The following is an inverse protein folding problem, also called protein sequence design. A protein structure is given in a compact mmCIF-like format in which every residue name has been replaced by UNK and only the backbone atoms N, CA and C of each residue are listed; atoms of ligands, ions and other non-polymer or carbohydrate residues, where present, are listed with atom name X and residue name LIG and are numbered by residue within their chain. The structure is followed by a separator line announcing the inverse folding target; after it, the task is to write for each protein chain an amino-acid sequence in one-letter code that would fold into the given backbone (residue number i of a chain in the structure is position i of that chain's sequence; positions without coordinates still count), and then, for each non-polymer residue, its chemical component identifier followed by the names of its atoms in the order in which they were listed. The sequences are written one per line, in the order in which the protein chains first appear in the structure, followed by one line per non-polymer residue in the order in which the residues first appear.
data_IF_514432205695
#
_entry.id   IF_514432205695
#
_cell.length_a   1.000
_cell.length_b   1.000
_cell.length_c   1.000
_cell.angle_alpha   90.00
_cell.angle_beta   90.00
_cell.angle_gamma   90.00
#
_symmetry.space_group_name_H-M   'P 1'
#
loop_
_entity.id
_entity.type
_entity.pdbx_description
1 polymer ?
#
# COMPACT_ATOMS: atom_id res chain seq x y z
N UNK A 1 -15.27 23.49 -68.00
CA UNK A 1 -16.46 22.98 -68.48
C UNK A 1 -15.30 21.71 -67.41
N UNK A 2 -15.73 20.98 -67.31
CA UNK A 2 -14.74 19.62 -66.75
C UNK A 2 -15.44 18.82 -67.54
N UNK A 3 -14.86 17.44 -68.21
CA UNK A 3 -15.11 16.85 -69.17
C UNK A 3 -15.47 15.26 -68.31
N UNK A 4 -16.83 14.89 -68.58
CA UNK A 4 -17.24 13.73 -67.69
C UNK A 4 -16.43 12.78 -67.63
N UNK A 5 -15.47 12.13 -68.51
CA UNK A 5 -14.65 11.36 -68.33
C UNK A 5 -13.28 11.54 -67.30
N UNK A 6 -13.06 12.79 -66.91
CA UNK A 6 -12.27 13.46 -65.93
C UNK A 6 -12.76 12.97 -64.40
N UNK A 7 -14.35 13.83 -64.18
CA UNK A 7 -15.00 13.30 -63.14
C UNK A 7 -14.63 12.21 -62.76
N UNK A 8 -15.46 11.39 -63.65
CA UNK A 8 -15.56 9.63 -63.60
C UNK A 8 -14.21 9.07 -62.98
N UNK A 9 -13.10 9.78 -63.43
CA UNK A 9 -11.50 9.47 -63.15
C UNK A 9 -11.34 9.57 -61.52
N UNK A 10 -11.65 10.50 -61.39
CA UNK A 10 -11.74 11.37 -59.90
C UNK A 10 -12.37 10.51 -59.11
N UNK A 11 -13.73 10.47 -59.51
CA UNK A 11 -14.55 9.50 -58.43
C UNK A 11 -13.65 8.21 -58.13
N UNK A 12 -14.00 7.37 -58.86
CA UNK A 12 -13.04 6.06 -59.11
C UNK A 12 -11.69 6.26 -58.21
N UNK A 13 -10.79 7.16 -58.33
CA UNK A 13 -9.78 7.07 -57.41
C UNK A 13 -10.39 7.14 -55.98
N UNK A 14 -11.33 8.53 -55.64
CA UNK A 14 -11.56 8.32 -54.29
C UNK A 14 -12.37 6.90 -53.93
N UNK A 15 -12.97 6.37 -54.68
CA UNK A 15 -13.53 4.95 -54.51
C UNK A 15 -12.42 4.10 -53.68
N UNK A 16 -11.37 3.68 -54.66
CA UNK A 16 -10.68 3.43 -54.01
C UNK A 16 -9.30 3.38 -53.32
N UNK A 17 -9.55 4.71 -52.60
CA UNK A 17 -8.65 5.33 -51.57
C UNK A 17 -9.93 5.09 -50.16
N UNK A 18 -11.21 5.35 -50.36
CA UNK A 18 -12.36 4.69 -49.41
C UNK A 18 -12.12 3.81 -48.73
N UNK A 19 -12.06 2.60 -49.75
CA UNK A 19 -12.04 1.16 -49.75
C UNK A 19 -10.50 1.05 -49.14
N UNK A 20 -10.09 1.48 -49.42
CA UNK A 20 -8.56 1.01 -48.83
C UNK A 20 -8.44 1.77 -47.21
N UNK A 21 -8.65 2.60 -46.98
CA UNK A 21 -9.36 3.28 -45.69
C UNK A 21 -9.49 2.67 -45.01
N UNK A 22 -11.18 2.25 -45.39
CA UNK A 22 -12.02 1.04 -44.83
C UNK A 22 -11.77 -0.34 -44.36
N UNK A 23 -10.93 -0.72 -44.93
CA UNK A 23 -10.14 -1.96 -44.86
C UNK A 23 -8.76 -1.48 -44.18
N UNK A 24 -7.92 -0.51 -43.83
CA UNK A 24 -7.50 -0.15 -42.89
C UNK A 24 -8.45 -0.12 -41.09
N UNK A 25 -9.37 0.63 -41.42
CA UNK A 25 -10.21 0.52 -40.23
C UNK A 25 -10.92 -0.57 -39.73
N UNK A 26 -10.81 -1.61 -40.30
CA UNK A 26 -11.86 -2.65 -40.55
C UNK A 26 -10.41 -3.82 -39.46
N UNK A 27 -9.10 -3.70 -39.95
CA UNK A 27 -7.88 -4.51 -39.65
C UNK A 27 -7.94 -3.26 -38.37
N UNK A 28 -7.91 -3.63 -37.48
CA UNK A 28 -7.58 -2.91 -36.11
C UNK A 28 -6.06 -2.55 -35.76
N UNK A 29 -5.36 -3.02 -36.57
CA UNK A 29 -3.75 -3.17 -36.60
C UNK A 29 -2.87 -2.10 -37.52
N UNK A 30 -3.55 -1.21 -37.83
CA UNK A 30 -2.47 -0.27 -38.98
C UNK A 30 -1.84 0.78 -37.84
N UNK A 31 -0.43 1.31 -38.05
CA UNK A 31 0.06 2.35 -37.67
C UNK A 31 -0.94 3.48 -37.86
N UNK A 32 -1.42 4.29 -36.57
CA UNK A 32 -2.35 5.31 -36.49
C UNK A 32 -3.35 5.15 -35.94
N UNK A 33 -3.97 6.84 -35.15
CA UNK A 33 -4.84 6.36 -34.59
C UNK A 33 -6.21 6.43 -35.49
N UNK A 34 -7.31 5.22 -35.01
CA UNK A 34 -8.51 5.05 -35.63
C UNK A 34 -9.40 6.27 -35.93
N UNK A 35 -9.63 7.08 -35.08
CA UNK A 35 -10.14 8.21 -35.20
C UNK A 35 -9.73 9.76 -36.04
N UNK A 36 -8.41 9.64 -36.29
CA UNK A 36 -7.96 10.53 -37.70
C UNK A 36 -8.45 9.86 -38.62
N UNK A 37 -7.81 8.62 -38.93
CA UNK A 37 -8.43 7.46 -39.94
C UNK A 37 -9.51 8.11 -40.19
N UNK A 38 -10.88 7.98 -39.32
CA UNK A 38 -11.87 7.95 -39.93
C UNK A 38 -12.78 9.22 -39.88
N UNK A 39 -11.54 10.13 -39.60
CA UNK A 39 -12.04 11.89 -40.00
C UNK A 39 -11.83 11.87 -41.55
N UNK A 40 -10.56 11.55 -42.06
CA UNK A 40 -10.43 12.00 -43.48
C UNK A 40 -11.29 10.97 -44.39
N UNK A 41 -11.61 9.74 -43.68
CA UNK A 41 -12.79 9.07 -44.59
C UNK A 41 -14.25 9.73 -45.09
N UNK A 42 -14.34 10.22 -43.29
CA UNK A 42 -15.83 11.02 -43.80
C UNK A 42 -15.47 12.47 -44.63
N UNK A 43 -14.24 13.13 -44.82
CA UNK A 43 -13.98 14.21 -45.79
C UNK A 43 -13.96 13.90 -47.11
N UNK A 44 -13.67 12.84 -47.29
CA UNK A 44 -13.43 11.85 -48.65
C UNK A 44 -14.62 11.59 -48.84
N UNK A 45 -15.15 11.03 -48.30
CA UNK A 45 -16.75 10.78 -48.88
C UNK A 45 -17.13 12.00 -48.96
N UNK A 46 -17.29 13.06 -48.60
CA UNK A 46 -17.83 14.66 -48.63
C UNK A 46 -17.42 14.62 -49.66
N UNK A 47 -16.29 14.51 -50.14
CA UNK A 47 -15.94 15.13 -51.33
C UNK A 47 -16.29 14.32 -52.50
N UNK A 48 -16.59 12.70 -52.39
CA UNK A 48 -17.60 11.62 -53.49
C UNK A 48 -18.61 11.94 -53.57
N UNK A 49 -19.45 13.04 -52.63
CA UNK A 49 -20.70 12.77 -52.94
C UNK A 49 -21.23 14.34 -53.13
N UNK A 50 -19.81 15.04 -53.39
CA UNK A 50 -20.10 16.64 -54.06
C UNK A 50 -19.95 16.52 -55.72
N UNK A 51 -18.57 15.34 -55.85
CA UNK A 51 -18.17 14.83 -57.30
C UNK A 51 -19.53 14.21 -57.96
N UNK A 52 -20.40 13.29 -57.38
CA UNK A 52 -21.32 12.56 -57.66
C UNK A 52 -22.53 13.48 -58.16
N UNK A 53 -22.90 14.87 -57.19
CA UNK A 53 -23.36 15.30 -57.88
C UNK A 53 -23.70 16.47 -59.00
N UNK A 54 -21.93 16.94 -58.94
CA UNK A 54 -21.60 17.70 -59.99
C UNK A 54 -21.44 16.60 -61.43
N UNK A 55 -21.10 15.14 -61.33
CA UNK A 55 -21.51 14.34 -62.57
C UNK A 55 -23.01 14.74 -62.62
N UNK A 56 -24.01 14.56 -61.58
CA UNK A 56 -25.35 14.66 -61.99
C UNK A 56 -25.79 15.58 -62.60
N UNK A 57 -25.47 17.03 -62.37
CA UNK A 57 -25.61 17.77 -62.88
C UNK A 57 -25.12 18.66 -64.37
N UNK A 58 -23.81 18.04 -64.80
CA UNK A 58 -23.14 17.98 -65.94
C UNK A 58 -24.01 17.08 -66.94
N UNK A 59 -24.24 15.95 -66.55
CA UNK A 59 -24.98 14.85 -67.05
C UNK A 59 -26.92 15.54 -67.34
N UNK A 60 -27.40 15.97 -66.53
CA UNK A 60 -28.71 16.24 -67.02
C UNK A 60 -28.37 17.96 -67.86
N UNK A 61 -27.10 18.36 -67.79
CA UNK A 61 -27.33 19.73 -69.21
C UNK A 61 -26.41 18.91 -70.36
N UNK A 62 -26.00 17.54 -70.09
CA UNK A 62 -25.57 17.15 -71.62
C UNK A 62 -27.09 16.21 -72.07
N UNK A 63 -27.84 15.76 -71.54
CA UNK A 63 -28.98 14.79 -71.81
C UNK A 63 -29.92 15.97 -72.74
N UNK A 64 -29.94 17.09 -71.96
CA UNK A 64 -30.82 18.60 -73.09
C UNK A 64 -30.22 18.22 -74.15
N UNK A 65 -28.90 17.99 -74.62
CA UNK A 65 -28.39 18.18 -75.54
C UNK A 65 -28.03 16.93 -76.30
N UNK A 66 -28.40 15.33 -76.05
CA UNK A 66 -27.99 13.95 -76.92
C UNK A 66 -28.50 12.82 -76.33
N UNK A 67 -29.18 12.16 -76.68
CA UNK A 67 -29.47 10.35 -76.26
C UNK A 67 -28.05 9.87 -75.82
N UNK A 68 -27.72 10.26 -74.71
CA UNK A 68 -26.72 9.59 -74.01
C UNK A 68 -26.69 7.68 -73.84
N UNK A 69 -25.79 7.05 -74.28
CA UNK A 69 -26.01 5.53 -74.59
C UNK A 69 -26.08 4.74 -72.77
N UNK A 70 -26.78 3.94 -73.05
CA UNK A 70 -27.49 2.82 -71.32
C UNK A 70 -26.54 2.67 -70.64
N UNK A 71 -24.98 2.78 -71.23
CA UNK A 71 -23.50 2.37 -70.04
C UNK A 71 -23.55 3.53 -69.54
N UNK A 72 -23.31 4.94 -69.90
CA UNK A 72 -23.00 6.23 -69.08
C UNK A 72 -24.16 6.40 -67.34
N UNK A 73 -25.17 5.90 -68.44
CA UNK A 73 -26.44 5.28 -66.89
C UNK A 73 -25.77 4.59 -65.77
N UNK A 74 -25.57 3.32 -66.35
CA UNK A 74 -25.06 2.20 -65.62
C UNK A 74 -24.09 2.56 -64.64
N UNK A 75 -22.96 3.38 -65.28
CA UNK A 75 -21.79 4.04 -64.64
C UNK A 75 -22.11 5.36 -63.37
N UNK A 76 -23.10 6.27 -63.85
CA UNK A 76 -23.80 6.96 -62.35
C UNK A 76 -23.88 6.31 -61.56
N UNK A 77 -24.78 5.16 -61.91
CA UNK A 77 -25.52 4.31 -60.55
C UNK A 77 -24.57 3.41 -59.96
N UNK A 78 -23.56 3.13 -60.64
CA UNK A 78 -22.50 2.36 -59.61
C UNK A 78 -21.67 3.16 -58.79
N UNK A 79 -21.35 4.35 -58.94
CA UNK A 79 -20.64 5.51 -58.31
C UNK A 79 -22.02 6.28 -57.27
N UNK A 80 -23.02 6.52 -57.34
CA UNK A 80 -24.11 6.49 -56.29
C UNK A 80 -23.93 5.34 -55.18
N UNK A 81 -24.67 3.57 -56.13
CA UNK A 81 -24.81 3.25 -54.63
C UNK A 81 -23.21 2.55 -53.60
N UNK A 82 -21.82 3.05 -54.63
CA UNK A 82 -21.20 3.08 -53.76
C UNK A 82 -20.79 3.93 -53.05
N UNK A 83 -21.12 4.87 -53.17
CA UNK A 83 -20.77 5.92 -52.47
C UNK A 83 -21.93 5.89 -50.89
N UNK A 84 -23.33 5.62 -51.46
CA UNK A 84 -23.89 5.37 -50.17
C UNK A 84 -23.57 3.30 -49.49
N UNK A 85 -23.16 2.84 -50.20
CA UNK A 85 -22.62 1.59 -49.72
C UNK A 85 -21.05 2.05 -48.70
N UNK A 86 -19.92 2.97 -49.06
CA UNK A 86 -19.25 3.10 -48.10
C UNK A 86 -19.69 4.18 -46.87
N UNK A 87 -20.95 5.16 -47.10
CA UNK A 87 -20.96 5.82 -46.07
C UNK A 87 -21.98 4.68 -45.31
N UNK A 88 -22.53 4.56 -45.39
CA UNK A 88 -23.41 3.40 -44.28
C UNK A 88 -22.43 2.36 -43.58
N UNK A 89 -21.01 2.28 -44.39
CA UNK A 89 -20.22 1.04 -44.05
C UNK A 89 -19.52 1.90 -42.71
N UNK A 90 -19.03 3.33 -42.95
CA UNK A 90 -18.42 3.94 -41.93
C UNK A 90 -19.24 4.59 -40.99
N UNK A 91 -20.93 4.77 -41.05
CA UNK A 91 -21.82 5.31 -39.87
C UNK A 91 -21.76 3.88 -39.43
N UNK A 92 -22.07 2.90 -39.74
CA UNK A 92 -21.81 1.66 -38.82
C UNK A 92 -20.39 1.80 -38.13
N UNK A 93 -19.34 1.82 -38.49
CA UNK A 93 -17.85 1.54 -37.85
C UNK A 93 -18.40 3.05 -36.70
N UNK A 94 -18.57 4.26 -37.30
CA UNK A 94 -18.36 5.20 -36.20
C UNK A 94 -19.30 5.33 -34.82
N UNK A 95 -20.67 4.75 -35.29
CA UNK A 95 -21.52 3.75 -34.54
C UNK A 95 -21.05 2.85 -33.19
N UNK A 96 -20.43 1.77 -34.09
CA UNK A 96 -19.46 1.14 -32.43
C UNK A 96 -18.25 1.49 -31.99
N UNK A 97 -17.75 2.39 -32.30
CA UNK A 97 -16.61 3.17 -31.78
C UNK A 97 -17.23 4.75 -30.66
N UNK A 98 -18.58 4.85 -31.02
CA UNK A 98 -18.82 6.25 -30.10
C UNK A 98 -19.71 4.60 -28.65
N UNK A 99 -19.95 3.79 -29.52
CA UNK A 99 -20.71 2.69 -27.95
C UNK A 99 -20.04 2.47 -27.54
N UNK A 100 -18.75 2.06 -27.90
CA UNK A 100 -17.07 1.36 -26.86
C UNK A 100 -16.72 2.61 -26.25
N UNK A 101 -16.71 3.90 -26.84
CA UNK A 101 -15.96 4.78 -25.52
C UNK A 101 -17.55 5.53 -24.45
N UNK A 102 -18.69 5.27 -24.77
CA UNK A 102 -20.01 5.46 -23.65
C UNK A 102 -19.57 4.36 -22.93
N UNK A 103 -19.28 3.11 -23.62
CA UNK A 103 -19.25 1.82 -22.18
C UNK A 103 -17.94 2.09 -21.37
N UNK A 104 -16.54 2.64 -22.09
CA UNK A 104 -15.80 2.73 -21.18
C UNK A 104 -15.75 4.06 -19.96
N UNK A 105 -16.68 5.32 -20.57
CA UNK A 105 -16.73 6.59 -19.59
C UNK A 105 -17.95 5.67 -18.37
N UNK A 106 -18.64 5.11 -18.89
CA UNK A 106 -19.65 5.10 -18.06
C UNK A 106 -19.11 3.69 -16.71
N UNK A 107 -17.96 2.57 -17.63
CA UNK A 107 -17.46 1.99 -16.36
C UNK A 107 -16.55 2.60 -15.84
N UNK A 108 -15.97 3.83 -16.27
CA UNK A 108 -15.03 4.70 -15.64
C UNK A 108 -15.80 5.31 -14.14
N UNK A 109 -16.97 5.51 -14.61
CA UNK A 109 -17.71 6.32 -13.65
C UNK A 109 -18.22 5.39 -12.92
N UNK A 110 -18.44 4.05 -12.71
CA UNK A 110 -19.04 2.85 -11.73
C UNK A 110 -17.65 2.79 -10.77
N UNK A 111 -16.43 2.83 -11.60
CA UNK A 111 -14.85 2.25 -10.88
C UNK A 111 -14.83 3.61 -9.48
N UNK A 112 -14.69 4.69 -10.36
CA UNK A 112 -14.89 5.80 -9.69
C UNK A 112 -15.46 5.75 -8.14
N UNK A 113 -17.37 5.71 -8.64
CA UNK A 113 -18.06 5.25 -7.43
C UNK A 113 -17.92 4.52 -6.66
N UNK A 114 -17.52 3.23 -7.15
CA UNK A 114 -16.92 2.38 -6.46
C UNK A 114 -15.61 2.30 -5.63
N UNK A 115 -14.77 3.42 -5.53
CA UNK A 115 -13.45 3.04 -5.18
C UNK A 115 -13.37 4.27 -4.26
N UNK A 116 -14.31 5.56 -4.31
CA UNK A 116 -15.14 5.96 -3.05
C UNK A 116 -15.85 5.56 -2.18
N UNK A 117 -16.98 4.32 -2.27
CA UNK A 117 -17.32 3.63 -1.22
C UNK A 117 -15.96 2.51 -0.66
N UNK A 118 -14.94 1.92 -1.64
CA UNK A 118 -14.12 1.20 -0.78
C UNK A 118 -13.52 2.43 0.15
N UNK A 119 -13.08 3.69 0.05
CA UNK A 119 -12.26 4.12 0.78
C UNK A 119 -13.13 4.59 1.94
N UNK A 120 -14.23 4.52 1.76
CA UNK A 120 -15.51 5.04 2.71
C UNK A 120 -15.36 3.95 3.93
N UNK A 121 -15.49 2.63 3.46
CA UNK A 121 -15.49 1.69 4.05
C UNK A 121 -13.99 1.23 4.92
N UNK A 122 -13.12 1.61 4.28
CA UNK A 122 -11.74 1.66 4.58
C UNK A 122 -11.51 2.55 6.10
N UNK A 123 -11.92 3.90 6.01
CA UNK A 123 -12.09 4.57 7.12
C UNK A 123 -12.99 4.16 8.12
N UNK A 124 -14.29 4.06 8.10
CA UNK A 124 -15.02 2.83 8.89
C UNK A 124 -14.46 1.72 9.56
N UNK A 125 -13.93 0.92 8.66
CA UNK A 125 -13.22 -0.60 9.51
C UNK A 125 -12.26 0.30 10.72
N UNK A 126 -11.16 1.19 9.88
CA UNK A 126 -10.33 1.59 10.62
C UNK A 126 -10.67 2.34 12.15
N UNK A 127 -11.77 2.98 11.76
CA UNK A 127 -12.52 3.95 13.34
C UNK A 127 -12.55 2.69 14.06
N UNK A 128 -13.40 2.17 13.77
CA UNK A 128 -13.90 0.59 14.37
C UNK A 128 -12.85 -0.19 14.93
N UNK A 129 -11.90 -0.23 14.57
CA UNK A 129 -10.81 -1.02 15.33
C UNK A 129 -10.25 0.06 16.00
N UNK A 130 -9.88 1.49 16.10
CA UNK A 130 -9.52 2.25 16.74
C UNK A 130 -10.08 2.29 18.69
N UNK A 131 -11.59 2.24 18.19
CA UNK A 131 -12.54 2.23 19.13
C UNK A 131 -12.05 0.55 20.02
N UNK A 132 -11.95 -0.35 19.80
CA UNK A 132 -11.51 -1.92 19.84
C UNK A 132 -10.79 -1.42 20.98
N UNK A 133 -9.55 -1.04 20.51
CA UNK A 133 -8.03 -0.49 21.21
C UNK A 133 -8.07 0.35 22.43
N UNK A 134 -9.10 1.42 22.28
CA UNK A 134 -9.27 1.88 23.33
C UNK A 134 -9.92 1.15 24.59
N UNK A 135 -11.34 0.15 23.75
CA UNK A 135 -11.66 -0.31 25.49
C UNK A 135 -10.98 -1.16 25.85
N UNK A 136 -9.89 -1.73 25.28
CA UNK A 136 -8.96 -2.74 25.88
C UNK A 136 -8.23 -2.18 26.01
N UNK A 137 -7.47 -0.67 26.11
CA UNK A 137 -6.06 0.20 26.82
C UNK A 137 -7.46 0.05 28.17
N UNK A 138 -8.30 0.56 28.24
CA UNK A 138 -9.62 1.07 29.48
C UNK A 138 -9.20 -0.17 30.00
N UNK A 139 -9.36 -1.36 30.17
CA UNK A 139 -9.91 -2.79 30.75
C UNK A 139 -8.42 -2.53 31.20
N UNK A 140 -7.37 -2.61 30.21
CA UNK A 140 -5.63 -2.76 31.31
C UNK A 140 -5.19 -1.72 31.98
N UNK A 141 -6.11 -0.07 31.56
CA UNK A 141 -5.65 0.27 32.82
C UNK A 141 -6.47 0.26 33.83
N UNK A 142 -7.82 0.00 34.12
CA UNK A 142 -8.56 -1.13 35.11
C UNK A 142 -7.70 -2.15 36.06
N UNK A 143 -6.86 -2.77 35.50
CA UNK A 143 -6.36 -3.67 36.09
C UNK A 143 -5.40 -3.21 36.10
N UNK A 144 -4.32 -2.63 35.96
CA UNK A 144 -2.84 -1.86 36.29
C UNK A 144 -3.45 -1.23 37.56
N UNK A 145 -4.74 -0.61 37.53
CA UNK A 145 -4.78 0.10 39.19
C UNK A 145 -5.35 -0.35 40.02
N UNK A 146 -6.24 -1.76 39.81
CA UNK A 146 -6.40 -2.96 41.16
C UNK A 146 -4.93 -3.41 41.16
N UNK A 147 -4.48 -4.02 40.41
CA UNK A 147 -2.95 -4.18 40.68
C UNK A 147 -2.48 -3.53 41.61
N UNK A 148 -2.24 -2.37 41.00
CA UNK A 148 -1.19 -0.82 41.92
C UNK A 148 -1.94 -1.33 43.56
N UNK A 149 -3.71 -0.88 43.73
CA UNK A 149 -4.22 -1.13 44.81
C UNK A 149 -3.67 -1.87 45.63
N UNK A 150 -3.45 -3.29 45.03
CA UNK A 150 -3.17 -4.66 45.82
C UNK A 150 -1.89 -4.59 45.96
N UNK A 151 -0.94 -3.60 45.47
CA UNK A 151 0.66 -3.70 45.53
C UNK A 151 0.95 -2.74 46.99
N UNK A 152 0.29 -1.25 46.84
CA UNK A 152 -0.03 -0.28 47.91
C UNK A 152 -0.03 -1.14 49.42
N UNK A 153 -1.14 -1.95 49.10
CA UNK A 153 -1.68 -2.85 50.42
C UNK A 153 -0.58 -3.63 51.04
N UNK A 154 0.02 -4.23 49.78
CA UNK A 154 1.22 -5.12 50.44
C UNK A 154 1.91 -4.53 50.93
N UNK A 155 2.20 -3.29 50.57
CA UNK A 155 4.12 -2.61 51.40
C UNK A 155 3.44 -1.84 52.70
N UNK A 156 1.59 -1.48 52.70
CA UNK A 156 1.75 -1.30 53.90
C UNK A 156 1.62 -1.98 54.80
N UNK A 157 0.92 -3.69 54.64
CA UNK A 157 1.17 -4.69 55.60
C UNK A 157 2.94 -4.90 55.88
N UNK A 158 3.61 -4.94 54.97
CA UNK A 158 5.11 -5.15 54.82
C UNK A 158 5.53 -4.27 55.73
N UNK A 159 5.20 -3.08 55.78
CA UNK A 159 5.89 -1.85 56.56
C UNK A 159 5.55 -2.38 58.27
N UNK A 160 4.17 -2.68 58.90
CA UNK A 160 3.55 -3.07 59.54
C UNK A 160 4.73 -4.06 60.22
N UNK A 161 4.66 -5.48 59.44
CA UNK A 161 5.59 -6.58 59.74
C UNK A 161 7.08 -6.00 59.68
N UNK A 162 7.93 -5.13 59.63
CA UNK A 162 9.11 -4.73 59.82
C UNK A 162 9.21 -3.56 60.55
N UNK A 163 7.98 -3.15 61.08
CA UNK A 163 7.86 -2.40 62.68
C UNK A 163 7.94 -4.12 64.14
N UNK A 164 7.05 -4.64 63.06
CA UNK A 164 6.92 -5.39 64.38
C UNK A 164 8.54 -6.35 64.27
N UNK A 165 9.29 -6.42 63.56
CA UNK A 165 10.18 -7.49 63.71
C UNK A 165 11.08 -6.68 64.20
N UNK A 166 11.21 -4.70 63.87
CA UNK A 166 12.42 -4.34 65.18
C UNK A 166 11.81 -4.04 66.22
N UNK A 167 10.89 -4.28 66.82
CA UNK A 167 10.64 -4.19 68.18
C UNK A 167 10.33 -5.51 68.71
N UNK A 168 10.36 -7.01 68.32
CA UNK A 168 11.36 -8.23 68.69
C UNK A 168 12.52 -8.11 68.57
N UNK A 169 13.48 -7.56 67.98
CA UNK A 169 14.78 -7.12 68.13
C UNK A 169 15.37 -6.65 68.79
N UNK A 170 14.58 -5.32 69.35
CA UNK A 170 14.74 -4.77 71.30
C UNK A 170 14.10 -5.54 72.05
N UNK A 171 13.38 -5.67 71.96
CA UNK A 171 13.14 -6.68 73.07
C UNK A 171 14.57 -8.34 73.33
N UNK A 172 14.52 -8.45 72.19
CA UNK A 172 15.77 -9.67 72.11
C UNK A 172 16.99 -8.96 72.63
N UNK A 173 17.91 -7.74 72.41
CA UNK A 173 18.72 -7.02 72.65
C UNK A 173 18.63 -6.49 73.84
N UNK A 174 17.15 -6.15 74.57
CA UNK A 174 17.35 -5.78 75.67
C UNK A 174 17.43 -7.23 76.58
N UNK A 175 16.94 -8.74 76.45
CA UNK A 175 17.27 -9.49 77.17
C UNK A 175 18.26 -10.02 76.94
N UNK A 176 19.30 -9.81 75.94
CA UNK A 176 20.21 -10.20 75.54
C UNK A 176 21.31 -9.62 76.79
N UNK A 177 21.15 -8.46 76.63
CA UNK A 177 21.65 -7.32 77.38
C UNK A 177 21.66 -7.90 79.00
N UNK A 178 21.16 -9.50 79.21
CA UNK A 178 21.23 -10.33 80.96
C UNK A 178 21.67 -11.16 80.79
N UNK A 179 22.46 -11.79 79.73
CA UNK A 179 23.48 -13.18 79.59
C UNK A 179 24.22 -13.59 80.18
N UNK A 180 24.69 -13.47 81.35
CA UNK A 180 26.00 -14.35 82.03
C UNK A 180 26.94 -15.24 81.14
N UNK A 181 26.21 -16.01 79.86
CA UNK A 181 26.70 -16.52 79.44
C UNK A 181 27.31 -15.91 78.26
N UNK A 182 26.97 -14.96 77.68
CA UNK A 182 27.82 -14.29 76.46
C UNK A 182 29.29 -13.22 77.34
N UNK A 183 28.96 -13.02 78.11
CA UNK A 183 30.24 -12.62 78.89
C UNK A 183 31.18 -13.93 78.88
N UNK A 184 30.85 -14.74 79.91
CA UNK A 184 31.54 -16.02 79.74
C UNK A 184 32.54 -16.13 78.04
N UNK A 185 31.93 -16.22 77.08
CA UNK A 185 32.02 -16.76 75.97
C UNK A 185 33.26 -15.39 75.69
N UNK A 186 33.30 -14.44 76.01
CA UNK A 186 34.21 -13.50 75.59
C UNK A 186 35.54 -13.93 76.46
N UNK A 187 35.57 -14.07 78.01
CA UNK A 187 36.77 -14.67 79.04
C UNK A 187 37.15 -15.36 78.53
N UNK A 188 36.74 -16.85 77.43
CA UNK A 188 37.38 -18.17 77.58
C UNK A 188 38.31 -17.82 76.26
N UNK A 189 38.29 -16.66 75.59
CA UNK A 189 38.96 -16.34 74.31
C UNK A 189 40.45 -15.88 74.89
N UNK A 190 40.28 -15.33 76.02
CA UNK A 190 41.34 -13.91 76.75
C UNK A 190 42.33 -15.36 77.50
N UNK A 191 41.87 -16.30 78.22
CA UNK A 191 42.93 -17.12 78.38
C UNK A 191 43.75 -18.12 77.88
N UNK A 192 43.17 -18.59 76.48
CA UNK A 192 43.61 -18.84 75.37
C UNK A 192 45.13 -18.61 74.81
N UNK A 193 44.68 -17.05 74.69
CA UNK A 193 45.85 -16.23 74.33
C UNK A 193 47.19 -16.15 75.24
N UNK A 194 46.67 -15.98 76.62
CA UNK A 194 47.79 -15.42 77.58
C UNK A 194 48.33 -17.14 77.67
N UNK A 195 47.85 -18.11 77.43
CA UNK A 195 48.74 -19.86 77.86
C UNK A 195 49.27 -19.70 76.23
N UNK A 196 49.54 -19.62 75.16
CA UNK A 196 50.04 -19.13 73.96
C UNK A 196 51.24 -18.58 73.80
N UNK A 197 50.95 -16.96 74.90
CA UNK A 197 52.02 -16.12 74.90
C UNK A 197 52.89 -16.79 75.75
N UNK A 198 52.14 -16.79 76.87
CA UNK A 198 53.55 -17.31 77.91
C UNK A 198 54.28 -18.58 77.47
N UNK A 199 53.77 -19.66 76.54
CA UNK A 199 54.42 -20.46 76.33
C UNK A 199 55.78 -20.80 75.66
N UNK A 200 55.43 -19.88 74.38
CA UNK A 200 56.07 -18.51 73.37
C UNK A 200 57.33 -18.38 73.81
N UNK A 201 57.16 -17.41 75.27
CA UNK A 201 58.32 -16.88 75.83
C UNK A 201 59.39 -17.66 76.65
N UNK A 202 58.55 -18.33 77.31
CA UNK A 202 59.16 -19.68 77.80
C UNK A 202 60.56 -20.48 77.13
N UNK A 203 59.55 -20.93 75.70
CA UNK A 203 60.21 -21.89 75.12
C UNK A 203 61.63 -21.10 73.93
N UNK A 204 61.24 -19.72 73.56
CA UNK A 204 61.79 -19.06 73.48
C UNK A 204 63.57 -18.36 74.14
N UNK A 205 63.03 -18.30 75.46
CA UNK A 205 64.17 -18.02 76.33
C UNK A 205 64.77 -19.13 76.56
N UNK A 206 64.19 -20.81 76.94
CA UNK A 206 64.60 -21.72 77.10
C UNK A 206 65.91 -22.22 76.37
N UNK A 207 65.69 -21.53 74.85
CA UNK A 207 66.08 -21.52 73.72
C UNK A 207 67.63 -20.89 73.42
N UNK A 208 67.31 -20.04 73.70
CA UNK A 208 68.57 -18.98 73.67
C UNK A 208 69.50 -19.15 75.02
N UNK A 209 69.09 -19.10 76.24
CA UNK A 209 69.84 -18.94 77.23
C UNK A 209 70.97 -20.46 76.78
N UNK A 210 70.34 -21.70 76.94
CA UNK A 210 70.63 -23.41 76.40
C UNK A 210 72.05 -22.75 75.43
N UNK A 211 71.41 -22.04 74.45
CA UNK A 211 72.09 -22.05 73.08
C UNK A 211 73.77 -21.28 74.18
N UNK A 212 73.41 -19.73 74.42
CA UNK A 212 74.23 -19.38 74.85
C UNK A 212 75.59 -19.77 76.03
N UNK A 213 74.55 -20.86 76.72
CA UNK A 213 75.58 -21.44 77.50
C UNK A 213 76.38 -22.94 76.93
N UNK A 214 76.11 -23.27 75.87
CA UNK A 214 76.52 -24.40 75.19
C UNK A 214 77.53 -23.83 74.44
N UNK A 215 77.94 -22.59 73.76
CA UNK A 215 78.26 -21.08 72.82
C UNK A 215 79.51 -20.85 73.69
N UNK A 216 79.60 -20.81 75.18
CA UNK A 216 80.66 -20.24 76.25
C UNK A 216 80.92 -21.30 76.88
N UNK A 217 80.68 -22.63 77.36
CA UNK A 217 81.27 -23.85 78.08
C UNK A 217 81.33 -24.66 76.57
#
# INVERSE_FOLDING_TARGET
MSDLPGLHARATKLILALRAGLGRLESIEGPGDPVVLARDLHQKLAELQRISRELDSSWRMALVRQQTAKHDVWKRQQVSDEADFLRQSLDRFGGRQVARQREAADREELMARAEVGRQVKHAMDEEAAVMGHVTRSRRMMAEMFEQGGSILASMSQNRERIKRAQRKMLDVLNSVGMGESVLRMIERRHRADVYLALGGMATVGLLTCGLIWWRWF
#
